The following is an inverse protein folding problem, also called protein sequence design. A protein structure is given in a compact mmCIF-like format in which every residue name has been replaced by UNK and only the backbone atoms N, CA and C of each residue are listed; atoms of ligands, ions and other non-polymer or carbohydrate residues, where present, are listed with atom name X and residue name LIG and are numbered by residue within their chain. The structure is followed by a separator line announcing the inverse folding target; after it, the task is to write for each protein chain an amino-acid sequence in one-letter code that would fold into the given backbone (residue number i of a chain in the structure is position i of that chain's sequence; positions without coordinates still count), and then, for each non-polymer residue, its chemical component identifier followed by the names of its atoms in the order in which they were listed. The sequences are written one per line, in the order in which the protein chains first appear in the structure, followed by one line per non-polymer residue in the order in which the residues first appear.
data_IF_110013993749
#
_entry.id   IF_110013993749
#
_cell.length_a   1.000
_cell.length_b   1.000
_cell.length_c   1.000
_cell.angle_alpha   90.00
_cell.angle_beta   90.00
_cell.angle_gamma   90.00
#
_symmetry.space_group_name_H-M   'P 1'
#
loop_
_entity.id
_entity.type
_entity.pdbx_description
1 polymer ?
#
# COMPACT_ATOMS: atom_id res chain seq x y z
N UNK A 1 -9.27 5.82 -13.86
CA UNK A 1 -8.98 4.93 -13.32
C UNK A 1 -7.77 5.47 -12.18
N UNK A 2 -8.19 5.10 -10.81
CA UNK A 2 -6.84 5.32 -9.88
C UNK A 2 -5.89 4.40 -10.44
N UNK A 3 -4.28 4.95 -9.96
CA UNK A 3 -3.21 3.81 -9.71
C UNK A 3 -3.89 2.78 -9.06
N UNK A 4 -3.23 1.85 -9.29
CA UNK A 4 -3.33 0.32 -8.77
C UNK A 4 -2.27 0.37 -7.72
N UNK A 5 -0.58 0.83 -8.25
CA UNK A 5 0.33 1.09 -7.02
C UNK A 5 -0.28 2.49 -5.99
N UNK A 6 0.42 2.09 -4.76
CA UNK A 6 -0.15 2.97 -4.12
C UNK A 6 1.07 2.79 -2.87
N UNK A 7 1.70 4.32 -2.56
CA UNK A 7 3.10 5.14 -1.29
C UNK A 7 1.99 5.44 -0.84
N UNK A 8 2.12 5.09 0.48
CA UNK A 8 1.60 5.59 1.63
C UNK A 8 2.46 6.61 2.46
N UNK A 9 2.83 7.56 2.33
CA UNK A 9 3.90 8.90 2.58
C UNK A 9 3.65 9.40 4.36
N UNK A 10 4.32 8.54 5.09
CA UNK A 10 3.62 9.45 6.49
C UNK A 10 4.77 9.09 7.64
N UNK A 11 4.64 10.12 8.45
CA UNK A 11 5.40 9.79 9.71
C UNK A 11 4.14 9.65 11.15
N UNK A 12 2.93 9.47 10.48
CA UNK A 12 2.29 8.76 12.03
C UNK A 12 1.89 7.23 12.36
N UNK A 13 2.04 6.83 13.47
CA UNK A 13 1.42 5.44 13.52
C UNK A 13 0.47 4.79 12.86
N UNK A 14 0.44 3.58 12.88
CA UNK A 14 -1.33 3.24 12.55
C UNK A 14 -2.25 3.09 13.54
N UNK A 15 -3.30 3.60 13.45
CA UNK A 15 -4.07 3.29 14.13
C UNK A 15 -5.79 2.96 13.85
N UNK A 16 -6.94 1.92 14.58
CA UNK A 16 -7.64 1.86 13.92
C UNK A 16 -9.08 2.94 13.13
N UNK A 17 -8.71 3.69 13.90
CA UNK A 17 -9.22 5.28 13.15
C UNK A 17 -9.06 5.07 11.88
N UNK A 18 -7.61 4.57 11.33
CA UNK A 18 -7.29 4.47 9.82
C UNK A 18 -7.42 3.60 8.93
N UNK A 19 -8.67 2.62 9.62
CA UNK A 19 -8.96 1.24 8.85
C UNK A 19 -10.19 1.61 7.38
N UNK A 20 -11.01 2.68 7.27
CA UNK A 20 -11.42 3.06 6.24
C UNK A 20 -10.10 3.34 4.91
N UNK A 21 -9.02 3.77 5.45
CA UNK A 21 -8.53 4.10 4.73
C UNK A 21 -8.05 2.62 3.79
N UNK A 22 -7.46 1.52 4.59
CA UNK A 22 -7.06 -0.11 4.28
C UNK A 22 -8.57 -0.53 3.43
N UNK A 23 -9.73 0.02 3.96
CA UNK A 23 -10.78 -0.58 3.01
C UNK A 23 -10.69 0.31 2.17
N UNK A 24 -10.64 1.06 1.77
CA UNK A 24 -10.94 2.03 0.39
C UNK A 24 -9.55 1.49 -0.47
N UNK A 25 -8.69 1.31 0.01
CA UNK A 25 -7.46 0.37 -1.14
C UNK A 25 -7.90 -0.98 -1.26
N UNK A 26 -8.46 -1.46 -0.41
CA UNK A 26 -8.82 -3.19 -0.65
C UNK A 26 -9.85 -3.24 -1.87
N UNK A 27 -10.53 -2.66 -1.53
CA UNK A 27 -12.24 -2.10 -2.46
C UNK A 27 -12.07 -1.80 -4.02
N UNK A 28 -10.57 -0.45 -4.21
CA UNK A 28 -9.79 -0.68 -5.20
C UNK A 28 -8.81 -1.22 -5.75
N UNK A 29 -8.88 -2.56 -5.14
CA UNK A 29 -7.99 -3.51 -5.69
C UNK A 29 -6.96 -3.37 -6.10
N UNK A 30 -5.95 -2.34 -5.27
CA UNK A 30 -4.86 -2.04 -5.53
C UNK A 30 -3.71 -3.72 -5.84
N UNK A 31 -2.48 -3.38 -6.20
CA UNK A 31 -1.38 -4.28 -6.40
C UNK A 31 -0.85 -4.32 -5.51
N UNK A 32 -0.24 -3.19 -5.30
CA UNK A 32 1.22 -2.38 -4.34
C UNK A 32 0.44 -1.58 -3.49
N UNK A 33 1.03 -2.06 -2.34
CA UNK A 33 1.00 -1.27 -0.87
C UNK A 33 2.48 -0.68 -0.56
N UNK A 34 3.01 0.47 -0.91
CA UNK A 34 3.74 1.11 -0.14
C UNK A 34 3.61 1.38 0.92
N UNK A 35 4.48 1.26 2.70
CA UNK A 35 4.22 2.65 3.28
C UNK A 35 6.23 3.26 3.31
N UNK A 36 5.94 4.68 3.61
CA UNK A 36 7.23 4.88 3.52
C UNK A 36 7.22 6.09 5.15
N UNK A 37 8.13 6.86 5.04
CA UNK A 37 8.59 7.30 6.40
C UNK A 37 8.46 6.59 7.80
N UNK A 38 8.11 7.39 8.83
CA UNK A 38 8.27 7.16 10.24
C UNK A 38 6.94 6.13 10.65
N UNK A 39 7.37 5.08 11.51
CA UNK A 39 6.27 3.90 11.73
C UNK A 39 5.59 3.37 10.54
N UNK A 40 6.54 2.77 8.93
CA UNK A 40 5.86 2.90 7.90
C UNK A 40 5.14 1.21 8.01
N UNK A 41 6.46 0.38 8.79
CA UNK A 41 6.13 -1.14 9.11
C UNK A 41 4.86 -1.43 10.01
N UNK A 42 4.30 -0.33 10.59
CA UNK A 42 2.97 -0.68 11.55
C UNK A 42 1.40 -0.68 10.60
N UNK A 43 2.33 0.49 9.49
CA UNK A 43 0.83 0.34 8.16
C UNK A 43 1.23 -0.75 7.26
N UNK A 44 2.42 -1.08 6.86
CA UNK A 44 2.19 -2.55 6.11
C UNK A 44 1.52 -3.55 6.92
N UNK A 45 2.42 -3.75 8.62
CA UNK A 45 1.74 -5.06 9.00
C UNK A 45 0.18 -4.86 8.90
N UNK A 46 -0.22 -3.66 8.93
CA UNK A 46 -1.90 -3.44 8.92
C UNK A 46 -2.53 -4.14 7.82
N UNK A 47 -1.83 -3.43 6.63
CA UNK A 47 -2.55 -3.57 4.94
C UNK A 47 -2.49 -5.15 5.16
N UNK A 48 -1.25 -6.21 5.27
CA UNK A 48 -0.89 -7.22 5.30
C UNK A 48 -1.90 -8.20 6.09
N UNK A 49 -2.01 -7.66 6.90
CA UNK A 49 -3.34 -8.09 8.26
C UNK A 49 -4.35 -8.52 7.16
N UNK A 50 -5.11 -6.94 7.41
CA UNK A 50 -5.84 -6.27 6.32
C UNK A 50 -6.06 -7.31 5.18
N UNK A 51 -5.49 -7.67 4.68
CA UNK A 51 -5.69 -8.38 3.17
C UNK A 51 -6.06 -9.74 3.15
N UNK A 52 -5.17 -10.31 4.00
CA UNK A 52 -4.90 -11.91 4.23
C UNK A 52 -5.92 -12.22 5.40
N UNK A 53 -7.13 -11.77 5.92
CA UNK A 53 -8.59 -12.02 6.63
C UNK A 53 -8.94 -13.01 6.21
N UNK A 54 -9.23 -14.08 6.76
CA UNK A 54 -10.15 -15.50 5.91
C UNK A 54 -11.77 -14.75 6.09
N UNK A 55 -11.98 -14.34 6.43
CA UNK A 55 -13.53 -13.24 6.51
C UNK A 55 -13.68 -12.86 5.17
N UNK A 56 -13.32 -12.55 4.56
CA UNK A 56 -12.68 -11.56 2.91
C UNK A 56 -13.30 -12.60 2.57
N UNK A 57 -13.97 -11.99 1.47
CA UNK A 57 -15.23 -13.14 0.21
C UNK A 57 -14.02 -12.70 -0.93
N UNK A 58 -13.63 -11.53 -1.40
CA UNK A 58 -13.10 -10.72 -2.30
C UNK A 58 -11.58 -11.29 -2.31
N UNK A 59 -11.07 -12.36 -2.75
CA UNK A 59 -9.69 -13.07 -3.17
C UNK A 59 -9.38 -12.18 -4.64
N UNK A 60 -8.25 -10.98 -4.06
CA UNK A 60 -7.22 -10.73 -5.18
C UNK A 60 -5.75 -10.45 -3.93
N UNK A 61 -4.68 -10.27 -4.76
CA UNK A 61 -3.60 -10.17 -3.90
C UNK A 61 -2.91 -8.92 -4.33
N UNK A 62 -2.34 -8.61 -2.41
CA UNK A 62 -1.81 -6.95 -2.44
C UNK A 62 -0.48 -7.62 -1.74
N UNK A 63 0.57 -6.96 -3.06
CA UNK A 63 2.06 -6.65 -2.38
C UNK A 63 2.11 -5.87 -1.48
N UNK A 64 2.52 -5.61 -0.28
CA UNK A 64 3.26 -4.82 0.98
C UNK A 64 4.39 -4.78 1.40
N UNK A 65 4.87 -3.69 1.28
CA UNK A 65 6.12 -3.53 1.87
C UNK A 65 6.52 -2.02 2.34
N UNK A 66 7.49 -1.67 3.53
CA UNK A 66 7.62 -0.78 4.13
C UNK A 66 9.19 0.02 3.77
N UNK A 67 9.12 0.82 3.65
CA UNK A 67 10.29 1.85 3.71
C UNK A 67 10.70 3.19 4.28
N UNK A 68 11.62 2.72 5.72
CA UNK A 68 12.20 3.93 6.93
C UNK A 68 13.04 4.26 6.49
N UNK A 69 14.12 3.69 5.70
CA UNK A 69 15.81 4.38 5.64
C UNK A 69 16.24 4.42 4.41
N UNK A 70 14.96 4.22 3.20
CA UNK A 70 14.89 5.15 1.90
C UNK A 70 14.28 5.93 1.28
N UNK A 71 15.10 6.96 0.44
CA UNK A 71 14.47 8.37 0.10
C UNK A 71 12.79 7.91 -0.73
N UNK A 72 11.91 8.85 -0.30
CA UNK A 72 10.96 8.66 -1.36
C UNK A 72 10.76 8.58 -2.64
N UNK A 73 12.43 9.37 -3.53
CA UNK A 73 12.18 8.89 -4.56
C UNK A 73 12.60 7.37 -5.33
N UNK A 74 13.45 7.36 -4.81
CA UNK A 74 14.09 5.28 -4.78
C UNK A 74 12.97 4.68 -4.55
N UNK A 75 11.59 4.71 -3.52
CA UNK A 75 10.46 4.33 -3.69
C UNK A 75 10.08 4.28 -4.50
N UNK A 76 9.58 5.55 -5.26
CA UNK A 76 8.54 5.74 -6.62
C UNK A 76 9.35 4.74 -7.50
N UNK A 77 10.51 5.14 -7.57
CA UNK A 77 11.02 4.32 -9.05
C UNK A 77 11.30 2.72 -8.35
N UNK A 78 11.48 1.96 -7.71
CA UNK A 78 11.12 1.31 -6.86
C UNK A 78 9.51 0.55 -7.25
N UNK A 79 8.35 1.05 -6.71
CA UNK A 79 7.11 0.93 -7.38
C UNK A 79 6.87 0.81 -8.56
N UNK A 80 7.24 1.50 -8.97
CA UNK A 80 6.97 2.14 -10.83
C UNK A 80 7.46 0.59 -11.86
N UNK A 81 8.92 0.02 -10.84
CA UNK A 81 9.46 -1.45 -11.69
C UNK A 81 8.58 -2.03 -11.42
N UNK A 82 8.17 -2.63 -9.87
CA UNK A 82 7.43 -3.43 -9.62
C UNK A 82 6.42 -3.88 -10.73
N UNK A 83 6.30 -5.22 -10.94
CA UNK A 83 5.49 -5.39 -12.08
C UNK A 83 3.98 -6.57 -11.09
N UNK A 84 2.78 -6.38 -11.19
CA UNK A 84 1.82 -6.25 -10.86
C UNK A 84 1.44 -7.39 -11.87
N UNK A 85 0.91 -8.70 -11.51
CA UNK A 85 -0.13 -9.27 -12.47
C UNK A 85 -0.99 -8.93 -13.51
N UNK A 86 -1.98 -7.71 -13.04
CA UNK A 86 -3.21 -7.32 -13.39
C UNK A 86 -2.76 -6.54 -14.36
N UNK A 87 -1.58 -6.84 -15.48
CA UNK A 87 -1.12 -5.73 -16.68
C UNK A 87 -1.88 -4.21 -16.94
N UNK A 88 -1.76 -3.97 -15.08
CA UNK A 88 -2.23 -2.68 -15.45
C UNK A 88 -1.57 -1.17 -15.51
N UNK A 89 -1.53 -0.15 -15.43
CA UNK A 89 -0.67 1.10 -15.84
C UNK A 89 0.20 0.68 -14.84
N UNK A 90 1.79 1.34 -14.98
CA UNK A 90 2.92 1.50 -14.08
C UNK A 90 2.53 2.55 -13.07
N UNK A 91 1.71 3.83 -13.56
CA UNK A 91 1.51 4.80 -12.35
C UNK A 91 1.46 4.18 -10.83
N UNK A 92 2.08 5.54 -9.95
CA UNK A 92 2.16 5.36 -8.79
C UNK A 92 1.20 6.04 -7.98
N UNK A 93 0.51 6.61 -7.32
CA UNK A 93 -0.48 7.34 -6.03
C UNK A 93 0.43 7.45 -5.32
N UNK A 94 0.86 8.63 -4.42
CA UNK A 94 1.18 9.07 -3.57
C UNK A 94 -0.09 9.44 -2.65
N UNK A 95 0.01 8.95 -1.11
CA UNK A 95 -1.13 9.59 -0.19
C UNK A 95 0.03 9.98 0.47
N UNK A 96 -0.60 11.10 1.12
CA UNK A 96 -0.05 11.90 2.41
C UNK A 96 -0.78 12.11 3.46
N UNK A 97 -0.17 11.74 4.66
CA UNK A 97 -1.36 11.53 5.81
C UNK A 97 -0.09 12.40 7.23
#
# INVERSE_FOLDING_TARGET
MKPRKVILATNRRYSDQYEPLLEELFNRRIELFCAWGAHCEQWESAMDLFATDPDRIEEHHITTTSHSDESLEDVQSMARMCVVEGGGSNDVEIIRL
#
